data_IF_476053593772
#
_entry.id   IF_476053593772
#
_cell.length_a   1.000
_cell.length_b   1.000
_cell.length_c   1.000
_cell.angle_alpha   90.00
_cell.angle_beta   90.00
_cell.angle_gamma   90.00
#
_symmetry.space_group_name_H-M   'P 1'
#
loop_
_entity.id
_entity.type
_entity.pdbx_description
1 polymer ?
#
# COMPACT_ATOMS: atom_id res chain seq x y z
N UNK A 1 -5.22 -63.87 44.47
CA UNK A 1 -4.28 -62.95 45.21
C UNK A 1 -4.27 -61.31 44.25
N UNK A 2 -4.47 -60.48 45.15
CA UNK A 2 -4.34 -59.30 44.61
C UNK A 2 -3.46 -58.74 44.69
N UNK A 3 -2.87 -57.83 43.30
CA UNK A 3 -1.25 -57.55 43.68
C UNK A 3 -1.79 -56.04 42.85
N UNK A 4 -2.18 -54.88 44.01
CA UNK A 4 -2.01 -53.76 43.33
C UNK A 4 -0.98 -52.93 42.87
N UNK A 5 -0.87 -52.84 41.68
CA UNK A 5 0.23 -51.78 41.13
C UNK A 5 -0.17 -50.12 41.57
N UNK A 6 0.76 -49.37 41.91
CA UNK A 6 0.56 -48.14 42.32
C UNK A 6 0.92 -46.80 40.93
N UNK A 7 -0.13 -46.07 40.89
CA UNK A 7 -0.18 -45.05 40.57
C UNK A 7 0.91 -43.96 40.61
N UNK A 8 2.07 -43.68 39.71
CA UNK A 8 3.11 -42.96 40.16
C UNK A 8 2.19 -41.45 39.31
N UNK A 9 2.63 -39.89 40.73
CA UNK A 9 1.82 -39.24 40.12
C UNK A 9 3.00 -38.43 39.56
N UNK A 10 2.97 -38.03 37.81
CA UNK A 10 3.84 -37.17 37.54
C UNK A 10 3.22 -35.55 37.68
N UNK A 11 3.68 -34.91 38.15
CA UNK A 11 3.82 -33.52 38.84
C UNK A 11 4.06 -33.07 37.67
N UNK A 12 3.37 -32.02 36.96
CA UNK A 12 4.17 -31.03 35.58
C UNK A 12 4.22 -29.89 36.12
N UNK A 13 5.20 -29.35 36.70
CA UNK A 13 5.31 -27.77 36.97
C UNK A 13 5.09 -27.54 36.02
N UNK A 14 4.43 -26.03 34.97
CA UNK A 14 4.25 -25.50 34.86
C UNK A 14 4.76 -24.35 34.93
N UNK A 15 5.55 -23.91 34.63
CA UNK A 15 6.50 -22.19 34.87
C UNK A 15 5.99 -21.54 33.76
N UNK A 16 4.71 -20.73 34.48
CA UNK A 16 4.25 -19.31 34.06
C UNK A 16 5.79 -18.48 33.69
N UNK A 17 5.99 -17.99 33.01
CA UNK A 17 7.35 -17.22 32.24
C UNK A 17 5.94 -16.00 32.12
N UNK A 18 6.13 -14.88 33.25
CA UNK A 18 5.04 -13.92 33.41
C UNK A 18 5.93 -12.69 32.04
N UNK A 19 5.67 -12.99 31.17
CA UNK A 19 6.12 -12.02 29.82
C UNK A 19 5.55 -10.79 30.50
N UNK A 20 6.26 -9.38 31.07
CA UNK A 20 5.89 -8.12 30.92
C UNK A 20 6.12 -7.65 29.81
N UNK A 21 4.68 -7.52 29.10
CA UNK A 21 3.79 -6.89 27.55
C UNK A 21 3.99 -5.21 28.20
N UNK A 22 5.65 -4.67 27.92
CA UNK A 22 5.36 -3.39 27.59
C UNK A 22 4.69 -3.09 26.39
N UNK A 23 4.04 -2.40 26.53
CA UNK A 23 2.64 -1.34 25.57
C UNK A 23 3.08 -0.51 24.68
N UNK A 24 3.39 -0.30 23.81
CA UNK A 24 3.79 1.05 22.82
C UNK A 24 2.71 2.21 23.82
N UNK A 25 3.18 3.19 23.98
CA UNK A 25 2.42 4.28 24.40
C UNK A 25 2.44 5.10 23.20
N UNK A 26 1.68 4.98 22.15
CA UNK A 26 0.88 5.68 21.47
C UNK A 26 0.18 6.95 21.65
N UNK A 27 0.63 7.98 22.27
CA UNK A 27 -0.11 9.09 22.29
C UNK A 27 -1.21 9.28 21.53
N UNK A 28 -2.52 9.44 22.31
CA UNK A 28 -3.41 10.02 22.11
C UNK A 28 -3.69 11.34 22.35
N UNK A 29 -3.13 12.42 21.66
CA UNK A 29 -3.53 13.46 21.54
C UNK A 29 -5.10 13.87 21.48
N UNK A 30 -5.67 14.00 22.38
CA UNK A 30 -7.11 14.69 22.49
C UNK A 30 -8.03 14.82 23.70
N UNK A 31 -7.34 16.56 23.98
CA UNK A 31 -7.83 17.17 25.41
C UNK A 31 -8.65 16.65 26.74
N UNK A 32 -8.30 17.40 27.05
CA UNK A 32 -8.69 17.66 28.55
C UNK A 32 -8.01 18.87 29.63
N UNK A 33 -8.40 20.00 29.21
CA UNK A 33 -8.18 20.97 30.47
C UNK A 33 -9.22 21.08 31.78
N UNK A 34 -8.47 20.37 32.63
CA UNK A 34 -9.56 20.82 33.87
C UNK A 34 -8.28 21.54 34.90
N UNK A 35 -8.66 23.02 35.53
CA UNK A 35 -8.25 23.25 36.23
C UNK A 35 -8.70 22.83 37.51
N UNK A 36 -7.74 22.70 38.92
CA UNK A 36 -8.21 23.58 39.48
C UNK A 36 -6.90 23.98 40.68
N UNK A 37 -6.22 24.84 41.22
CA UNK A 37 -6.09 25.96 42.45
C UNK A 37 -5.66 26.80 42.38
N UNK A 38 -6.65 27.17 42.95
CA UNK A 38 -6.98 29.18 43.42
C UNK A 38 -5.52 29.13 44.84
N UNK A 39 -5.03 30.18 44.22
CA UNK A 39 -4.91 30.73 45.40
C UNK A 39 -4.33 32.59 45.30
N UNK A 40 -4.78 33.43 46.54
CA UNK A 40 -5.40 34.63 46.25
C UNK A 40 -4.23 35.75 46.37
N UNK A 41 -4.59 36.91 45.36
CA UNK A 41 -3.26 37.62 45.50
C UNK A 41 -4.40 39.07 44.49
N UNK A 42 -4.42 40.23 45.01
CA UNK A 42 -5.70 41.80 44.78
C UNK A 42 -5.32 42.40 44.25
N UNK A 43 -5.99 42.97 43.58
CA UNK A 43 -6.44 44.63 43.30
C UNK A 43 -6.32 44.81 41.60
N UNK A 44 -7.25 44.99 40.86
CA UNK A 44 -8.32 46.19 40.32
C UNK A 44 -7.57 46.68 39.00
N UNK A 45 -8.36 46.65 37.81
CA UNK A 45 -8.52 47.62 36.69
C UNK A 45 -7.63 47.49 35.79
N UNK A 46 -7.89 47.12 34.58
CA UNK A 46 -7.48 47.37 33.42
C UNK A 46 -8.32 46.45 32.48
N UNK A 47 -9.44 47.46 32.13
CA UNK A 47 -10.01 47.92 30.63
C UNK A 47 -9.23 46.97 29.31
N UNK A 48 -10.58 45.80 28.97
CA UNK A 48 -10.91 45.94 27.59
C UNK A 48 -9.78 45.40 26.97
N UNK A 49 -8.70 44.16 26.63
CA UNK A 49 -7.98 44.02 25.19
C UNK A 49 -7.70 42.47 26.29
N UNK A 50 -8.41 41.93 25.75
CA UNK A 50 -8.03 40.68 25.27
C UNK A 50 -9.70 39.62 24.79
N UNK A 51 -10.08 40.25 23.36
CA UNK A 51 -11.24 39.74 22.78
C UNK A 51 -10.28 39.52 20.92
N UNK A 52 -8.92 39.71 21.39
CA UNK A 52 -8.38 39.14 20.17
C UNK A 52 -7.62 38.60 20.49
N UNK A 53 -7.18 37.29 19.26
CA UNK A 53 -6.15 36.18 19.61
C UNK A 53 -6.41 35.06 20.24
N UNK A 54 -7.29 34.04 19.45
CA UNK A 54 -6.69 33.39 18.57
C UNK A 54 -7.47 33.02 17.01
N UNK A 55 -8.04 34.47 16.41
CA UNK A 55 -8.00 33.60 15.25
C UNK A 55 -6.47 33.34 14.26
N UNK A 56 -6.71 31.96 13.82
CA UNK A 56 -4.97 31.66 13.48
C UNK A 56 -5.56 32.33 12.30
N UNK A 57 -4.73 33.09 11.59
CA UNK A 57 -5.06 34.00 10.33
C UNK A 57 -4.25 33.01 9.51
N UNK A 58 -4.99 32.55 8.97
CA UNK A 58 -5.76 31.39 7.76
C UNK A 58 -4.65 32.74 6.58
N UNK A 59 -3.33 31.48 6.18
CA UNK A 59 -2.79 32.47 5.05
C UNK A 59 -3.38 32.34 3.94
N UNK A 60 -4.46 32.25 3.32
CA UNK A 60 -5.23 32.26 2.19
C UNK A 60 -5.03 31.56 1.07
N UNK A 61 -4.00 30.29 1.71
CA UNK A 61 -4.02 29.05 0.67
C UNK A 61 -5.79 28.52 0.34
N UNK A 62 -6.07 27.78 -0.81
CA UNK A 62 -7.28 26.84 -0.77
C UNK A 62 -6.92 25.73 -1.88
N UNK A 63 -6.64 24.66 -1.50
CA UNK A 63 -6.65 23.40 -1.92
C UNK A 63 -7.70 22.73 -2.42
N UNK A 64 -7.07 22.14 -4.16
CA UNK A 64 -8.46 21.71 -4.91
C UNK A 64 -7.87 20.56 -5.36
N UNK A 65 -8.25 19.00 -5.16
CA UNK A 65 -8.12 17.51 -6.01
C UNK A 65 -8.43 18.28 -7.58
N UNK A 66 -7.51 18.04 -8.84
CA UNK A 66 -7.30 18.39 -10.18
C UNK A 66 -7.68 17.15 -11.28
N UNK A 67 -7.07 16.11 -10.71
CA UNK A 67 -6.95 14.58 -11.55
C UNK A 67 -6.67 13.76 -10.81
N UNK A 68 -7.48 12.68 -10.83
CA UNK A 68 -6.97 11.11 -10.32
C UNK A 68 -7.11 10.36 -11.28
N UNK A 69 -5.94 9.16 -11.05
CA UNK A 69 -5.56 8.04 -11.93
C UNK A 69 -5.68 6.93 -11.38
N UNK A 70 -5.66 5.77 -11.92
CA UNK A 70 -4.91 4.42 -11.61
C UNK A 70 -3.70 3.86 -12.23
N UNK A 71 -2.83 3.80 -11.66
CA UNK A 71 -1.78 3.38 -12.28
C UNK A 71 -1.36 2.05 -12.02
N UNK A 72 -0.33 1.24 -12.48
CA UNK A 72 -0.09 -0.21 -12.15
C UNK A 72 0.59 -0.50 -11.16
N UNK A 73 0.79 0.20 -10.13
CA UNK A 73 1.39 0.33 -8.74
C UNK A 73 0.69 0.95 -7.79
N UNK A 74 -0.87 1.25 -7.97
CA UNK A 74 -1.24 2.14 -7.25
C UNK A 74 -2.21 2.66 -7.30
N UNK A 75 -2.69 4.07 -6.93
CA UNK A 75 -3.69 5.16 -7.04
C UNK A 75 -2.82 6.34 -6.67
N UNK A 76 -3.41 7.51 -7.62
CA UNK A 76 -2.75 9.00 -7.53
C UNK A 76 -4.12 9.93 -7.71
N UNK A 77 -3.53 11.16 -6.57
CA UNK A 77 -4.39 12.63 -7.35
C UNK A 77 -3.88 13.48 -6.96
N UNK A 78 -3.98 14.21 -7.91
CA UNK A 78 -3.02 15.69 -8.17
C UNK A 78 -3.60 16.77 -7.25
N UNK A 79 -2.98 17.18 -6.33
CA UNK A 79 -3.85 18.14 -5.71
C UNK A 79 -3.08 19.62 -5.53
N UNK A 80 -3.78 20.80 -5.69
CA UNK A 80 -3.46 22.04 -6.08
C UNK A 80 -3.91 22.96 -5.15
N UNK A 81 -3.04 24.14 -4.82
CA UNK A 81 -3.15 25.33 -4.41
C UNK A 81 -3.24 26.01 -5.34
N UNK A 82 -4.88 26.91 -5.14
CA UNK A 82 -5.50 27.64 -6.34
C UNK A 82 -4.96 28.63 -6.90
N UNK A 83 -4.82 29.17 -8.40
CA UNK A 83 -3.46 30.49 -8.59
C UNK A 83 -4.21 31.67 -8.10
N UNK A 84 -6.04 31.73 -8.10
CA UNK A 84 -5.61 33.17 -7.02
C UNK A 84 -5.43 32.96 -5.12
N UNK A 85 -5.02 31.67 -5.05
CA UNK A 85 -4.94 31.44 -3.43
C UNK A 85 -3.38 32.05 -2.92
N UNK A 86 -3.22 32.08 -1.84
CA UNK A 86 -2.06 32.61 -1.29
C UNK A 86 -1.17 31.08 -0.94
N UNK A 87 0.21 31.55 -0.76
CA UNK A 87 1.03 30.14 -0.66
C UNK A 87 0.99 29.53 0.74
N UNK A 88 1.04 28.14 0.73
CA UNK A 88 0.53 28.12 2.49
C UNK A 88 1.86 28.10 3.05
N UNK A 89 1.22 28.76 4.43
CA UNK A 89 2.61 28.52 5.25
C UNK A 89 2.51 27.46 6.02
N UNK A 90 2.61 25.97 5.57
CA UNK A 90 2.99 24.98 6.44
C UNK A 90 2.43 24.06 5.40
N UNK A 91 2.65 22.56 5.64
CA UNK A 91 2.21 21.26 5.41
C UNK A 91 0.74 21.46 5.95
N UNK A 92 -0.32 20.26 5.21
CA UNK A 92 -1.53 19.57 6.08
C UNK A 92 -1.40 17.94 5.85
N UNK A 93 -2.15 17.62 6.29
CA UNK A 93 -2.50 15.77 6.31
C UNK A 93 -2.98 15.55 5.05
N UNK A 94 -3.03 14.50 4.32
CA UNK A 94 -4.35 13.85 3.28
C UNK A 94 -4.11 12.66 4.10
N UNK A 95 -5.33 11.69 3.76
CA UNK A 95 -5.64 10.33 4.19
C UNK A 95 -6.23 9.67 2.68
N UNK A 96 -5.87 8.29 2.58
CA UNK A 96 -6.78 7.73 1.87
C UNK A 96 -7.74 6.66 2.29
N UNK A 97 -9.18 6.76 1.57
CA UNK A 97 -9.82 5.65 2.54
C UNK A 97 -10.55 4.86 1.14
N UNK A 98 -10.89 3.60 2.06
CA UNK A 98 -11.43 2.37 0.55
C UNK A 98 -12.55 1.94 1.57
N UNK A 99 -13.68 1.73 0.52
CA UNK A 99 -14.57 0.77 0.99
C UNK A 99 -14.84 -0.36 -0.26
N UNK A 100 -14.72 -1.47 0.45
CA UNK A 100 -15.11 -2.40 -0.91
C UNK A 100 -16.31 -2.24 -1.78
N UNK A 101 -17.35 -1.72 -1.38
CA UNK A 101 -18.49 -0.85 -1.61
C UNK A 101 -18.77 -0.15 -1.76
N UNK A 102 -19.81 1.03 -2.60
CA UNK A 102 -20.08 2.46 -2.18
C UNK A 102 -19.25 3.23 -1.61
N UNK A 103 -19.66 4.29 -0.97
CA UNK A 103 -18.78 5.64 -0.69
C UNK A 103 -17.92 5.32 0.22
N UNK A 104 -16.42 5.74 -0.57
CA UNK A 104 -14.95 5.86 0.44
C UNK A 104 -15.39 6.60 1.97
N UNK A 105 -16.25 7.55 1.68
CA UNK A 105 -16.54 8.05 2.77
C UNK A 105 -16.50 7.92 4.06
N UNK A 106 -17.27 6.72 4.21
CA UNK A 106 -17.97 5.92 5.43
C UNK A 106 -17.24 4.70 5.68
N UNK A 107 -16.05 4.11 4.56
CA UNK A 107 -15.01 3.66 4.60
C UNK A 107 -13.58 3.35 5.54
N UNK A 108 -12.66 2.94 5.10
CA UNK A 108 -11.62 2.53 6.05
C UNK A 108 -10.45 3.70 5.74
N UNK A 109 -9.37 4.19 6.53
CA UNK A 109 -8.87 4.43 6.47
C UNK A 109 -7.48 3.59 5.97
N UNK A 110 -6.90 3.49 4.81
CA UNK A 110 -5.70 2.47 4.73
C UNK A 110 -4.67 3.29 4.61
N UNK A 111 -4.34 4.35 4.18
CA UNK A 111 -2.90 5.59 4.25
C UNK A 111 -2.66 6.90 4.81
N UNK A 112 -2.21 7.28 5.40
CA UNK A 112 -1.97 8.88 5.38
C UNK A 112 -0.65 8.90 4.85
N UNK A 113 -0.65 10.81 4.56
CA UNK A 113 0.50 11.57 4.24
C UNK A 113 0.48 12.62 4.48
N UNK A 114 1.57 13.53 3.55
CA UNK A 114 2.14 14.98 3.98
C UNK A 114 1.43 15.84 2.80
N UNK A 115 0.86 16.64 2.42
CA UNK A 115 0.42 17.74 1.45
C UNK A 115 1.54 18.70 1.74
N UNK A 116 2.82 19.25 0.85
CA UNK A 116 3.89 19.85 1.54
C UNK A 116 3.22 21.52 1.61
N UNK A 117 4.36 22.41 1.66
CA UNK A 117 3.53 23.90 1.64
C UNK A 117 3.47 24.21 0.09
N UNK A 118 2.76 24.62 -0.59
CA UNK A 118 2.48 24.74 -2.04
C UNK A 118 2.37 25.89 -2.16
N UNK A 119 3.09 26.75 -2.83
CA UNK A 119 3.02 28.17 -3.69
C UNK A 119 1.66 28.58 -4.16
N UNK A 120 1.64 29.49 -4.75
CA UNK A 120 0.23 29.72 -5.64
C UNK A 120 0.24 28.95 -6.95
N UNK A 121 -0.83 27.99 -7.00
CA UNK A 121 -0.85 27.47 -8.58
C UNK A 121 -0.14 26.50 -8.17
N UNK A 122 0.55 25.57 -7.60
CA UNK A 122 1.54 24.90 -7.71
C UNK A 122 0.70 23.23 -7.50
N UNK A 123 1.24 22.59 -7.56
CA UNK A 123 0.60 21.21 -7.37
C UNK A 123 1.28 20.23 -7.07
N UNK A 124 0.76 19.39 -6.26
CA UNK A 124 1.00 17.88 -5.47
C UNK A 124 0.80 16.49 -6.18
N UNK A 125 1.53 15.57 -6.34
CA UNK A 125 1.00 14.26 -6.72
C UNK A 125 1.05 13.95 -5.73
N UNK A 126 -0.49 12.84 -4.57
CA UNK A 126 -0.32 12.23 -4.08
C UNK A 126 -0.98 10.95 -4.30
N UNK A 127 0.18 9.97 -3.61
CA UNK A 127 0.42 8.67 -4.57
C UNK A 127 0.24 7.66 -3.51
N UNK A 128 -0.95 6.33 -3.64
CA UNK A 128 -0.99 5.28 -2.42
C UNK A 128 -0.24 3.90 -2.92
N UNK A 129 0.61 3.45 -3.09
CA UNK A 129 1.58 2.13 -3.97
C UNK A 129 1.22 1.38 -3.17
N UNK A 130 0.42 0.39 -2.30
CA UNK A 130 -0.01 -1.08 -1.89
C UNK A 130 1.56 -1.56 -2.51
N UNK A 131 1.86 -3.06 -1.92
CA UNK A 131 2.40 -4.37 -2.36
C UNK A 131 0.63 -4.78 -3.09
N UNK A 132 0.05 -4.68 -2.89
CA UNK A 132 -1.20 -5.23 -3.35
C UNK A 132 -2.60 -4.41 -2.75
N UNK A 133 -3.15 -3.78 -4.74
CA UNK A 133 -4.58 -2.47 -4.33
C UNK A 133 -5.50 -3.92 -4.73
N UNK A 134 -6.13 -3.69 -3.43
CA UNK A 134 -7.40 -4.40 -3.48
C UNK A 134 -8.71 -3.88 -4.27
N UNK A 135 -9.37 -4.68 -4.77
CA UNK A 135 -10.91 -4.11 -5.49
C UNK A 135 -11.46 -3.39 -4.29
N UNK A 136 -12.43 -2.08 -5.26
CA UNK A 136 -13.23 -1.71 -4.31
C UNK A 136 -12.58 0.16 -4.93
N UNK A 137 -13.50 0.85 -3.79
CA UNK A 137 -13.83 2.43 -4.04
C UNK A 137 -12.41 3.11 -3.50
N UNK A 138 -11.62 3.77 -3.64
CA UNK A 138 -10.32 4.83 -3.33
C UNK A 138 -11.10 5.89 -3.16
N UNK A 139 -10.43 7.11 -2.34
CA UNK A 139 -10.76 8.39 -2.25
C UNK A 139 -9.70 9.24 -1.21
N UNK A 140 -9.25 10.43 -1.82
CA UNK A 140 -8.76 11.06 -1.15
C UNK A 140 -9.04 12.17 -0.40
N UNK A 141 -8.92 12.18 1.13
CA UNK A 141 -8.97 12.81 1.71
C UNK A 141 -7.93 14.32 2.32
N UNK A 142 -8.12 15.28 2.09
CA UNK A 142 -7.14 16.27 2.13
C UNK A 142 -7.40 17.23 3.31
N UNK A 143 -6.67 17.83 3.77
CA UNK A 143 -7.37 19.28 4.92
C UNK A 143 -6.67 20.27 4.55
N UNK A 144 -7.31 21.21 4.42
CA UNK A 144 -7.12 22.72 4.50
C UNK A 144 -6.71 23.65 5.69
N UNK A 145 -5.28 24.54 5.30
CA UNK A 145 -4.79 25.13 6.79
C UNK A 145 -5.69 25.43 7.73
N UNK A 146 -5.44 25.73 8.54
CA UNK A 146 -6.83 25.97 10.02
C UNK A 146 -6.51 27.48 10.07
N UNK A 147 -8.02 27.74 9.90
CA UNK A 147 -8.94 29.19 9.97
C UNK A 147 -9.42 29.17 8.31
N UNK A 148 -9.05 28.12 7.34
CA UNK A 148 -9.64 28.58 6.00
C UNK A 148 -11.38 28.71 6.14
N UNK A 149 -11.91 29.40 5.63
CA UNK A 149 -13.56 29.71 5.69
C UNK A 149 -14.75 28.84 5.41
N UNK A 150 -13.94 27.81 4.91
CA UNK A 150 -14.61 26.71 3.79
C UNK A 150 -15.07 25.36 5.22
N UNK A 151 -15.28 24.02 4.62
CA UNK A 151 -15.44 23.17 5.24
C UNK A 151 -13.93 22.39 6.70
N UNK A 152 -12.94 22.85 5.82
CA UNK A 152 -11.56 22.58 6.34
C UNK A 152 -11.17 20.91 6.27
N UNK A 153 -12.02 20.11 4.86
CA UNK A 153 -11.52 19.23 4.31
C UNK A 153 -12.01 19.52 2.89
N UNK A 154 -11.43 18.41 1.97
CA UNK A 154 -11.58 18.52 0.63
C UNK A 154 -11.56 16.76 0.46
N UNK A 155 -12.34 16.51 -0.95
CA UNK A 155 -12.53 14.99 -0.59
C UNK A 155 -12.09 15.33 -2.61
N UNK A 156 -11.45 14.13 -3.05
CA UNK A 156 -10.94 14.06 -4.45
C UNK A 156 -12.44 13.31 -5.32
N UNK A 157 -12.46 13.25 -6.46
CA UNK A 157 -13.77 11.92 -6.89
C UNK A 157 -13.08 10.82 -6.69
N UNK A 158 -14.46 9.65 -6.56
CA UNK A 158 -14.05 8.45 -6.81
C UNK A 158 -13.22 7.40 -7.31
N UNK A 159 -12.00 6.94 -7.20
CA UNK A 159 -11.24 5.98 -7.86
C UNK A 159 -12.06 4.64 -7.90
N UNK A 160 -12.20 3.65 -8.29
CA UNK A 160 -12.55 2.67 -8.64
C UNK A 160 -11.80 1.56 -9.27
N UNK A 161 -11.39 1.25 -8.24
CA UNK A 161 -10.19 -0.28 -8.98
C UNK A 161 -11.59 -1.25 -9.03
N UNK A 162 -11.81 -1.93 -9.89
CA UNK A 162 -12.38 -2.97 -10.56
C UNK A 162 -11.22 -3.62 -11.23
N UNK A 163 -10.45 -4.71 -10.82
CA UNK A 163 -9.73 -5.20 -11.62
C UNK A 163 -10.36 -6.29 -12.79
N UNK A 164 -11.90 -5.83 -13.00
CA UNK A 164 -12.31 -5.73 -14.38
C UNK A 164 -12.97 -4.64 -14.59
N UNK A 165 -11.88 -4.10 -15.15
CA UNK A 165 -11.90 -2.89 -16.35
C UNK A 165 -10.70 -1.99 -16.57
N UNK A 166 -10.14 -2.15 -18.34
CA UNK A 166 -8.93 -2.20 -18.71
C UNK A 166 -9.01 -1.13 -17.92
N UNK A 167 -7.34 -0.47 -18.30
CA UNK A 167 -6.87 0.64 -18.41
C UNK A 167 -5.71 0.80 -19.08
N UNK A 168 -5.20 1.07 -20.09
CA UNK A 168 -4.36 1.50 -21.89
C UNK A 168 -3.26 2.27 -21.09
N UNK A 169 -2.16 1.91 -20.98
CA UNK A 169 -1.24 2.25 -21.45
C UNK A 169 0.26 1.87 -21.52
N UNK A 170 1.00 1.30 -23.36
CA UNK A 170 2.13 0.83 -23.69
C UNK A 170 3.08 1.58 -22.53
N UNK A 171 4.16 0.86 -21.81
CA UNK A 171 5.60 1.08 -21.43
C UNK A 171 6.36 -0.09 -22.22
N UNK A 172 7.15 0.19 -22.95
CA UNK A 172 7.97 -1.15 -23.18
C UNK A 172 9.19 -0.98 -22.28
N UNK A 173 9.20 -1.52 -20.79
CA UNK A 173 10.52 -1.17 -19.54
C UNK A 173 11.10 -1.81 -19.98
N UNK A 174 12.39 -1.70 -19.79
CA UNK A 174 13.68 -2.82 -19.67
C UNK A 174 13.25 -3.15 -18.46
N UNK A 175 12.99 -4.52 -18.26
CA UNK A 175 12.82 -4.97 -16.47
C UNK A 175 14.22 -4.55 -15.59
N UNK A 176 14.27 -3.85 -15.02
CA UNK A 176 15.86 -3.55 -14.49
C UNK A 176 16.19 -4.82 -13.40
N UNK A 177 15.31 -5.58 -12.97
CA UNK A 177 15.94 -6.82 -12.09
C UNK A 177 16.33 -7.62 -12.65
N UNK A 178 16.08 -8.07 -14.39
CA UNK A 178 16.64 -9.41 -15.11
C UNK A 178 18.77 -9.14 -14.47
N UNK A 179 18.56 -8.19 -14.96
CA UNK A 179 20.30 -7.46 -14.65
C UNK A 179 20.94 -7.80 -13.76
N UNK A 180 20.08 -7.26 -12.76
CA UNK A 180 20.30 -7.21 -11.05
C UNK A 180 21.04 -9.01 -11.00
N UNK A 181 19.87 -9.51 -10.54
CA UNK A 181 19.85 -10.80 -10.38
C UNK A 181 20.25 -11.79 -11.34
N UNK A 182 20.74 -11.57 -12.50
CA UNK A 182 21.11 -12.22 -13.62
C UNK A 182 20.29 -13.05 -13.75
N UNK A 183 19.13 -13.10 -14.14
CA UNK A 183 17.79 -14.10 -14.54
C UNK A 183 17.79 -14.74 -15.72
N UNK A 184 16.91 -15.97 -15.41
CA UNK A 184 16.52 -16.54 -17.03
C UNK A 184 15.59 -16.87 -17.08
N UNK A 185 14.32 -17.17 -17.40
CA UNK A 185 13.44 -18.04 -17.16
C UNK A 185 13.26 -18.43 -19.04
N UNK A 186 12.99 -19.92 -18.76
CA UNK A 186 12.53 -20.69 -19.91
C UNK A 186 11.50 -21.62 -19.83
N UNK A 187 10.18 -21.30 -20.12
CA UNK A 187 9.25 -22.01 -20.09
C UNK A 187 9.13 -22.03 -18.65
N UNK A 188 8.51 -23.33 -17.76
CA UNK A 188 8.27 -23.71 -16.33
C UNK A 188 9.89 -24.04 -15.73
N UNK A 189 10.99 -23.51 -16.17
CA UNK A 189 11.98 -23.87 -15.29
C UNK A 189 12.68 -22.19 -15.37
N UNK A 190 13.06 -21.59 -14.16
CA UNK A 190 13.98 -20.20 -13.44
C UNK A 190 15.50 -20.47 -13.20
N UNK A 191 16.03 -19.63 -13.79
CA UNK A 191 17.51 -19.87 -13.02
C UNK A 191 17.52 -18.07 -12.29
N UNK A 192 18.33 -17.74 -11.54
CA UNK A 192 18.76 -16.25 -10.73
C UNK A 192 19.71 -16.53 -9.62
N UNK A 193 20.28 -15.18 -9.74
CA UNK A 193 21.29 -15.13 -8.50
C UNK A 193 21.28 -13.93 -7.65
N UNK A 194 21.04 -14.80 -6.24
CA UNK A 194 21.01 -13.57 -5.09
C UNK A 194 22.97 -12.78 -5.34
N UNK A 195 22.94 -11.63 -5.19
CA UNK A 195 24.04 -11.27 -4.77
C UNK A 195 24.89 -11.24 -3.68
N UNK A 196 26.33 -11.03 -3.37
CA UNK A 196 26.60 -11.62 -1.82
C UNK A 196 26.60 -10.41 -1.29
N UNK A 197 26.35 -10.33 0.08
CA UNK A 197 26.14 -9.43 1.22
C UNK A 197 24.54 -8.86 0.87
N UNK A 198 23.70 -9.39 0.07
CA UNK A 198 22.46 -8.89 -0.02
C UNK A 198 21.53 -9.74 0.99
N UNK A 199 20.80 -9.09 2.48
CA UNK A 199 19.89 -9.67 3.60
C UNK A 199 18.81 -10.92 2.21
N UNK A 200 18.97 -12.11 3.05
CA UNK A 200 17.64 -12.91 2.38
C UNK A 200 16.23 -12.29 1.70
N UNK A 201 15.90 -12.67 0.40
CA UNK A 201 14.70 -12.29 0.12
C UNK A 201 13.77 -13.17 -0.44
N UNK A 202 12.78 -12.99 -0.05
CA UNK A 202 11.31 -13.88 -0.68
C UNK A 202 11.00 -13.92 -2.31
N UNK A 203 11.45 -14.81 -2.99
CA UNK A 203 11.18 -14.66 -4.17
C UNK A 203 9.83 -16.36 -4.62
N UNK A 204 9.03 -15.61 -5.76
CA UNK A 204 8.32 -16.51 -6.29
C UNK A 204 8.29 -16.45 -7.25
N UNK A 205 8.49 -18.04 -8.08
CA UNK A 205 8.47 -18.83 -9.56
C UNK A 205 7.01 -18.85 -9.76
N UNK A 206 6.19 -18.55 -10.51
CA UNK A 206 4.36 -19.15 -10.50
C UNK A 206 4.28 -19.22 -11.96
N UNK A 207 3.64 -20.60 -12.30
CA UNK A 207 2.99 -20.82 -13.74
C UNK A 207 1.52 -20.35 -13.48
N UNK A 208 1.00 -19.78 -14.94
CA UNK A 208 -0.38 -19.02 -14.90
C UNK A 208 -1.31 -19.49 -16.02
N UNK A 209 -2.57 -19.84 -15.97
CA UNK A 209 -3.38 -20.24 -16.70
C UNK A 209 -4.28 -19.42 -16.94
N UNK A 210 -4.43 -19.34 -18.30
CA UNK A 210 -5.33 -18.48 -18.98
C UNK A 210 -6.83 -18.88 -18.51
N UNK A 211 -7.78 -18.18 -18.51
CA UNK A 211 -9.43 -18.15 -18.97
C UNK A 211 -9.56 -19.20 -20.18
N UNK A 212 -10.59 -20.10 -19.97
CA UNK A 212 -10.86 -20.94 -21.00
C UNK A 212 -11.21 -20.04 -22.41
N UNK A 213 -11.34 -19.96 -23.84
CA UNK A 213 -11.62 -19.06 -24.72
C UNK A 213 -10.64 -18.17 -24.83
N UNK A 214 -10.16 -17.84 -23.60
CA UNK A 214 -8.72 -16.32 -23.92
C UNK A 214 -8.57 -16.83 -25.47
N UNK A 215 -8.55 -15.10 -26.21
CA UNK A 215 -7.69 -15.19 -27.10
C UNK A 215 -6.54 -14.06 -27.10
N UNK A 216 -4.94 -14.32 -27.07
CA UNK A 216 -4.18 -14.33 -27.10
C UNK A 216 -3.81 -12.60 -27.69
N UNK A 217 -3.22 -11.70 -27.06
CA UNK A 217 -2.61 -10.54 -28.06
C UNK A 217 -1.06 -10.73 -27.80
N UNK A 218 -0.27 -9.18 -28.38
CA UNK A 218 1.23 -9.49 -28.54
C UNK A 218 1.37 -9.59 -26.74
N UNK A 219 2.70 -9.72 -26.27
CA UNK A 219 2.79 -9.78 -25.28
C UNK A 219 2.41 -10.69 -24.11
N UNK A 220 1.76 -11.54 -24.09
CA UNK A 220 0.77 -12.46 -23.33
C UNK A 220 -0.54 -12.19 -22.77
N UNK A 221 -1.08 -10.80 -23.41
CA UNK A 221 -2.12 -10.30 -23.15
C UNK A 221 -3.53 -11.16 -24.16
N UNK A 222 -4.16 -11.14 -23.05
CA UNK A 222 -4.93 -10.34 -21.50
C UNK A 222 -4.08 -11.09 -20.14
N UNK A 223 -3.69 -10.40 -19.73
CA UNK A 223 -3.17 -11.14 -17.86
C UNK A 223 -4.11 -11.25 -17.02
N UNK A 224 -5.11 -10.08 -17.09
CA UNK A 224 -6.67 -10.52 -16.23
C UNK A 224 -7.14 -11.82 -16.24
N UNK A 225 -7.31 -12.18 -15.33
CA UNK A 225 -7.91 -13.13 -15.25
C UNK A 225 -7.27 -14.67 -14.85
N UNK A 226 -5.96 -14.31 -14.78
CA UNK A 226 -4.95 -15.43 -15.22
C UNK A 226 -4.66 -16.14 -13.62
N UNK A 227 -4.65 -17.07 -13.36
CA UNK A 227 -4.98 -18.08 -12.07
C UNK A 227 -3.54 -18.95 -12.02
N UNK A 228 -2.65 -19.08 -10.63
CA UNK A 228 -1.51 -19.55 -10.58
C UNK A 228 -2.48 -21.23 -10.64
N UNK A 229 -1.36 -21.53 -11.11
CA UNK A 229 -1.66 -23.16 -11.67
C UNK A 229 -0.40 -23.82 -11.26
N UNK A 230 1.13 -23.41 -10.88
CA UNK A 230 2.17 -24.30 -10.00
C UNK A 230 2.90 -23.00 -9.17
N UNK A 231 3.43 -23.35 -8.80
CA UNK A 231 4.25 -22.06 -8.04
C UNK A 231 5.33 -22.47 -6.93
N UNK A 232 6.41 -22.00 -7.39
CA UNK A 232 7.46 -21.99 -5.90
C UNK A 232 7.54 -21.01 -5.38
N UNK A 233 7.69 -20.57 -3.91
CA UNK A 233 7.89 -19.48 -3.25
C UNK A 233 9.07 -20.28 -2.13
N UNK A 234 10.13 -18.73 -1.95
CA UNK A 234 11.00 -19.37 -0.92
C UNK A 234 11.72 -18.08 -0.64
N UNK A 235 12.72 -18.19 0.57
CA UNK A 235 13.58 -17.16 1.29
C UNK A 235 14.77 -17.82 0.50
N UNK A 236 15.66 -16.73 -0.37
CA UNK A 236 17.02 -17.46 -0.96
C UNK A 236 17.69 -16.35 -0.32
N UNK A 237 19.06 -17.07 0.53
CA UNK A 237 20.13 -15.92 0.58
C UNK A 237 21.10 -15.82 -0.60
N UNK A 238 22.31 -15.50 -0.63
CA UNK A 238 23.71 -15.45 -1.65
C UNK A 238 23.70 -16.65 -2.28
N UNK A 239 23.72 -16.32 -3.41
CA UNK A 239 23.91 -17.51 -4.26
C UNK A 239 23.35 -17.53 -5.71
N UNK A 240 23.60 -18.89 -6.12
CA UNK A 240 22.55 -18.96 -7.84
C UNK A 240 21.50 -20.39 -7.45
N UNK A 241 20.29 -20.22 -7.90
CA UNK A 241 19.32 -21.24 -8.12
C UNK A 241 18.50 -21.81 -9.01
N UNK A 242 18.11 -22.70 -9.34
CA UNK A 242 17.35 -22.77 -10.24
C UNK A 242 15.99 -23.69 -9.47
N UNK A 243 14.87 -23.28 -10.14
CA UNK A 243 13.46 -23.39 -9.67
C UNK A 243 12.69 -23.93 -11.08
N UNK A 244 11.68 -24.77 -10.41
CA UNK A 244 11.07 -25.34 -11.66
C UNK A 244 9.64 -25.44 -11.26
N UNK A 245 8.75 -25.09 -12.11
CA UNK A 245 7.24 -25.43 -11.99
C UNK A 245 6.58 -25.95 -13.22
N UNK A 246 5.24 -26.40 -12.94
CA UNK A 246 4.36 -27.28 -13.81
C UNK A 246 3.88 -26.29 -14.51
N UNK A 247 3.40 -26.47 -16.02
CA UNK A 247 3.10 -25.71 -17.01
C UNK A 247 1.68 -26.20 -16.90
N UNK A 248 0.65 -25.33 -17.21
CA UNK A 248 -0.42 -25.71 -17.61
C UNK A 248 -0.42 -26.46 -19.24
N UNK A 249 -1.86 -26.99 -19.85
CA UNK A 249 -2.05 -27.48 -20.71
C UNK A 249 -2.43 -25.98 -21.95
N UNK A 250 -1.89 -26.07 -22.99
CA UNK A 250 -2.33 -24.93 -23.97
C UNK A 250 -1.60 -23.79 -23.52
N UNK A 251 -1.59 -22.74 -23.81
CA UNK A 251 -1.23 -21.58 -23.58
C UNK A 251 -0.34 -21.10 -21.81
N UNK A 252 0.86 -20.43 -21.26
CA UNK A 252 1.28 -20.27 -20.68
C UNK A 252 1.54 -18.82 -20.16
N UNK A 253 1.76 -18.50 -18.86
CA UNK A 253 2.79 -17.51 -18.96
C UNK A 253 3.55 -18.01 -17.66
N UNK A 254 4.94 -17.42 -17.62
CA UNK A 254 5.80 -17.68 -15.79
C UNK A 254 6.28 -16.87 -15.64
N UNK A 255 6.14 -15.95 -14.44
CA UNK A 255 6.98 -14.78 -13.78
C UNK A 255 7.65 -15.26 -12.58
N UNK A 256 8.62 -14.74 -12.82
CA UNK A 256 9.72 -14.73 -11.67
C UNK A 256 9.95 -13.35 -10.94
N UNK A 257 9.31 -13.29 -9.69
CA UNK A 257 9.13 -11.90 -9.26
C UNK A 257 9.77 -12.00 -7.60
N UNK A 258 9.33 -10.72 -7.26
CA UNK A 258 9.90 -10.89 -5.65
C UNK A 258 8.37 -10.70 -4.92
N UNK A 259 8.66 -11.42 -3.66
CA UNK A 259 7.49 -11.39 -2.94
C UNK A 259 6.66 -12.64 -2.69
N UNK A 260 5.56 -12.81 -2.21
CA UNK A 260 4.92 -14.19 -1.78
C UNK A 260 3.78 -14.24 -3.19
N UNK A 261 3.45 -15.38 -3.36
CA UNK A 261 2.50 -15.81 -4.65
C UNK A 261 1.81 -14.93 -5.04
N UNK A 262 1.46 -14.20 -5.97
CA UNK A 262 0.46 -13.76 -6.38
C UNK A 262 -0.89 -14.75 -7.30
N UNK A 263 -1.31 -15.38 -5.94
CA UNK A 263 -2.77 -16.30 -7.06
C UNK A 263 -3.61 -16.01 -8.10
N UNK A 264 -3.78 -14.76 -8.45
CA UNK A 264 -4.47 -14.28 -9.53
C UNK A 264 -3.59 -12.59 -10.19
N UNK A 265 -3.49 -12.77 -11.68
CA UNK A 265 -2.75 -11.59 -12.35
C UNK A 265 -4.26 -10.65 -12.51
N UNK A 266 -4.01 -9.43 -12.12
CA UNK A 266 -4.45 -8.00 -12.53
C UNK A 266 -4.45 -7.91 -13.72
N UNK A 267 -5.32 -7.05 -14.44
CA UNK A 267 -5.56 -6.63 -15.91
C UNK A 267 -3.39 -5.77 -16.48
N UNK A 268 -2.65 -5.23 -14.82
CA UNK A 268 -1.15 -5.09 -14.90
C UNK A 268 -0.33 -5.90 -15.14
N UNK A 269 -0.82 -7.56 -14.53
CA UNK A 269 -0.10 -8.38 -14.92
C UNK A 269 0.39 -8.02 -13.13
N UNK A 270 1.83 -8.59 -13.20
CA UNK A 270 2.86 -8.31 -11.77
C UNK A 270 3.09 -6.75 -12.28
N UNK A 271 3.53 -6.14 -11.03
CA UNK A 271 3.89 -4.73 -10.81
C UNK A 271 5.15 -4.94 -11.04
N UNK A 272 5.70 -3.82 -12.23
CA UNK A 272 7.08 -3.72 -12.73
C UNK A 272 8.45 -3.81 -12.10
N UNK A 273 7.72 -3.22 -10.39
CA UNK A 273 9.10 -3.39 -9.35
C UNK A 273 9.77 -4.65 -8.85
N UNK A 274 8.73 -5.42 -8.94
CA UNK A 274 8.47 -7.11 -8.52
C UNK A 274 9.33 -7.92 -9.50
N UNK A 275 8.72 -7.87 -10.76
CA UNK A 275 9.04 -8.74 -11.89
C UNK A 275 11.17 -8.39 -12.18
N UNK A 276 10.91 -9.97 -11.94
CA UNK A 276 12.35 -10.16 -12.23
C UNK A 276 12.43 -10.40 -13.85
N UNK A 277 11.67 -11.47 -13.90
CA UNK A 277 11.90 -12.05 -15.22
C UNK A 277 10.56 -12.85 -15.49
N UNK A 278 10.34 -13.34 -16.76
CA UNK A 278 9.14 -13.57 -17.57
C UNK A 278 9.27 -14.51 -18.97
N UNK A 279 8.31 -15.49 -18.89
CA UNK A 279 8.35 -15.92 -20.54
C UNK A 279 6.71 -16.28 -20.56
N UNK A 280 6.70 -16.64 -21.90
CA UNK A 280 4.87 -16.72 -21.81
C UNK A 280 5.06 -17.76 -23.48
N UNK A 281 4.30 -18.57 -24.05
CA UNK A 281 3.58 -18.96 -24.70
C UNK A 281 3.37 -20.17 -25.31
N UNK A 282 3.02 -20.85 -26.16
CA UNK A 282 2.62 -22.52 -25.81
C UNK A 282 3.36 -23.18 -25.62
N UNK A 283 2.87 -24.41 -24.67
CA UNK A 283 3.14 -25.65 -24.15
C UNK A 283 3.56 -26.48 -25.55
N UNK A 284 4.73 -26.66 -25.64
CA UNK A 284 5.34 -27.14 -27.26
C UNK A 284 4.87 -28.45 -26.75
N UNK A 285 3.96 -29.30 -27.06
CA UNK A 285 4.02 -30.69 -27.38
C UNK A 285 5.31 -31.56 -27.34
#
# INVERSE_FOLDING_TARGET
>A
MKKLNKLSCCIITATLLSISFIQPVNTTFAASIKNEQAEKGSYQNGSKLTRLQNKSSWDKSSLTFTVENVTCNGISATIKNGQDSKAMQGEVAYEVYWSENGNPKGGEVIYSGIVNALTSGETQELTYTPDQLMDGNYMFKAYQRTGHPGKGELWSGSITINNEAGVTEEIGSQRPFDQFFNSSVNKGTATFTIPDGMDPIEISFTSYAYPEGTVLQEDGKPYEGQTSFDNVTNVYGPGTYTVQVDLPNGYFQTDLYLGAEVEKLTKCGHPLDIIIDADYGPKAE
#
